data_IF_497220763854
#
_entry.id   IF_497220763854
#
_cell.length_a   1.000
_cell.length_b   1.000
_cell.length_c   1.000
_cell.angle_alpha   90.00
_cell.angle_beta   90.00
_cell.angle_gamma   90.00
#
_symmetry.space_group_name_H-M   'P 1'
#
loop_
_entity.id
_entity.type
_entity.pdbx_description
1 polymer ?
#
# COMPACT_ATOMS: atom_id res chain seq x y z
N UNK A 1 -4.11 -10.41 -2.87
CA UNK A 1 -4.50 -10.42 -1.69
C UNK A 1 -5.99 -9.54 -1.59
N UNK A 2 -6.92 -9.89 -0.84
CA UNK A 2 -7.93 -9.10 -0.64
C UNK A 2 -8.49 -8.93 0.30
N UNK A 3 -9.39 -8.19 0.86
CA UNK A 3 -10.38 -8.00 2.24
C UNK A 3 -11.23 -7.19 2.18
N UNK A 4 -12.74 -7.53 2.89
CA UNK A 4 -13.43 -7.04 2.96
C UNK A 4 -14.41 -6.48 4.42
N UNK A 5 -14.34 -5.33 4.54
CA UNK A 5 -13.82 -4.27 5.79
C UNK A 5 -15.75 -3.76 5.86
N UNK A 6 -15.96 -3.70 7.06
CA UNK A 6 -16.74 -2.39 7.54
C UNK A 6 -16.07 -1.27 7.47
N UNK A 7 -16.44 -0.36 6.94
CA UNK A 7 -15.34 1.22 6.82
C UNK A 7 -15.80 1.81 7.64
N UNK A 8 -15.44 2.33 8.95
CA UNK A 8 -15.56 3.22 9.83
C UNK A 8 -15.54 4.52 9.19
N UNK A 9 -14.08 4.40 8.46
CA UNK A 9 -13.55 5.67 8.41
C UNK A 9 -12.63 5.85 7.19
N UNK A 10 -12.66 6.76 6.20
CA UNK A 10 -11.24 6.68 4.95
C UNK A 10 -10.96 7.76 4.85
N UNK A 11 -9.95 7.57 4.27
CA UNK A 11 -8.71 9.54 4.55
C UNK A 11 -8.14 8.61 2.91
N UNK A 12 -7.49 9.92 2.41
CA UNK A 12 -6.51 10.03 1.04
C UNK A 12 -5.57 10.92 1.54
N UNK A 13 -4.36 10.03 1.42
CA UNK A 13 -3.43 10.87 1.94
C UNK A 13 -1.93 11.08 0.69
N UNK A 14 -1.95 12.19 0.63
CA UNK A 14 -0.98 13.05 -0.40
C UNK A 14 0.44 12.73 -0.18
N UNK A 15 1.02 11.91 -0.82
CA UNK A 15 2.42 11.97 -0.33
C UNK A 15 3.26 12.68 -0.46
N UNK A 16 3.21 13.77 -0.37
CA UNK A 16 4.22 14.78 -0.57
C UNK A 16 5.97 14.64 -0.07
N UNK A 17 5.95 13.69 0.95
CA UNK A 17 7.49 13.35 1.83
C UNK A 17 7.42 12.33 1.07
N UNK A 18 7.08 11.46 -0.17
CA UNK A 18 7.40 10.50 -0.74
C UNK A 18 7.66 9.03 0.56
N UNK A 19 6.45 8.87 1.34
CA UNK A 19 6.76 7.94 2.45
C UNK A 19 6.24 6.70 1.57
N UNK A 20 6.75 5.78 2.75
CA UNK A 20 6.51 3.94 2.01
C UNK A 20 4.84 4.16 2.69
N UNK A 21 3.97 2.81 2.29
CA UNK A 21 3.08 2.82 2.90
C UNK A 21 3.17 2.20 4.81
N UNK A 22 3.97 1.53 4.47
CA UNK A 22 4.42 1.00 6.38
C UNK A 22 4.50 2.45 7.12
N UNK A 23 5.08 4.19 6.57
CA UNK A 23 5.70 5.15 7.36
C UNK A 23 4.16 5.10 7.25
N UNK A 24 3.20 5.39 6.55
CA UNK A 24 1.99 6.36 6.62
C UNK A 24 0.86 5.45 7.36
N UNK A 25 0.94 3.88 7.23
CA UNK A 25 0.45 3.62 8.49
C UNK A 25 0.50 3.33 9.53
N UNK A 26 1.91 3.11 9.80
CA UNK A 26 1.98 4.17 11.25
C UNK A 26 2.30 5.20 11.33
N UNK A 27 2.08 6.45 11.13
CA UNK A 27 1.83 7.67 11.20
C UNK A 27 0.34 8.29 11.56
N UNK A 28 -0.69 7.32 10.47
CA UNK A 28 -2.09 7.46 9.98
C UNK A 28 -3.13 6.23 11.47
N UNK A 29 -2.57 5.20 11.90
CA UNK A 29 -2.75 4.48 12.74
C UNK A 29 -4.18 3.32 11.69
N UNK A 30 -4.11 3.61 10.64
CA UNK A 30 -5.16 3.06 10.07
C UNK A 30 -4.61 1.53 9.85
N UNK A 31 -5.99 0.88 9.18
CA UNK A 31 -5.96 -0.57 9.52
C UNK A 31 -5.62 -1.22 8.22
N UNK A 32 -6.37 -0.52 7.04
CA UNK A 32 -5.82 -0.69 5.64
C UNK A 32 -5.20 -0.04 5.13
N UNK A 33 -4.25 0.24 4.53
CA UNK A 33 -3.88 1.04 3.56
C UNK A 33 -3.54 0.24 1.99
N UNK A 34 -4.00 1.45 0.97
CA UNK A 34 -3.88 0.60 -0.50
C UNK A 34 -3.03 1.80 -1.08
N UNK A 35 -2.33 1.58 -2.42
CA UNK A 35 -1.72 2.40 -3.64
C UNK A 35 -3.27 3.33 -3.66
N UNK A 36 -3.03 4.63 -4.26
CA UNK A 36 -3.82 5.39 -4.40
C UNK A 36 -3.92 5.32 -6.29
N UNK A 37 -4.71 6.47 -7.04
CA UNK A 37 -4.92 6.45 -8.34
C UNK A 37 -3.31 6.78 -9.48
N UNK A 38 -3.01 6.63 -10.43
CA UNK A 38 -2.10 7.49 -11.36
C UNK A 38 -1.80 8.45 -11.42
N UNK A 39 -0.41 8.89 -11.47
CA UNK A 39 0.83 9.51 -11.08
C UNK A 39 1.49 9.96 -11.81
N UNK A 40 2.17 11.40 -12.41
CA UNK A 40 3.51 11.39 -13.40
C UNK A 40 4.49 11.58 -12.90
N UNK A 41 5.28 11.37 -13.94
CA UNK A 41 7.17 11.32 -13.61
C UNK A 41 7.62 12.67 -12.51
N UNK A 42 6.64 13.86 -12.44
CA UNK A 42 6.94 14.91 -10.99
C UNK A 42 6.46 14.43 -10.04
N UNK A 43 5.53 12.88 -9.72
CA UNK A 43 5.01 12.77 -8.54
C UNK A 43 3.88 13.28 -8.20
N UNK A 44 2.99 14.13 -9.05
CA UNK A 44 1.82 14.53 -8.95
C UNK A 44 0.84 13.42 -9.04
N UNK A 45 -0.36 13.65 -8.66
CA UNK A 45 -1.74 13.01 -8.89
C UNK A 45 -2.40 13.51 -10.12
N UNK A 46 -2.25 12.31 -10.85
CA UNK A 46 -3.50 12.33 -11.99
C UNK A 46 -5.00 12.10 -11.77
N UNK A 47 -5.88 12.50 -12.55
CA UNK A 47 -6.96 12.86 -12.12
C UNK A 47 -7.50 13.76 -11.02
N UNK A 48 -8.58 13.91 -10.59
CA UNK A 48 -9.23 14.37 -9.58
C UNK A 48 -8.70 14.10 -8.22
N UNK A 49 -8.26 14.36 -7.48
CA UNK A 49 -8.19 14.67 -5.90
C UNK A 49 -8.43 15.55 -5.30
N UNK A 50 -9.22 15.42 -4.47
CA UNK A 50 -10.10 16.48 -3.55
C UNK A 50 -9.56 16.00 -1.96
N UNK A 51 -9.22 16.84 -1.42
CA UNK A 51 -9.12 16.15 0.11
C UNK A 51 -9.67 17.41 0.99
N UNK A 52 -10.98 17.00 1.81
CA UNK A 52 -11.45 17.71 2.78
C UNK A 52 -11.83 19.22 2.34
N UNK A 53 -12.71 19.07 0.39
CA UNK A 53 -12.87 19.76 0.01
C UNK A 53 -11.69 20.77 -1.05
N UNK A 54 -10.41 20.58 -0.88
CA UNK A 54 -9.46 21.17 -1.33
C UNK A 54 -8.82 20.63 -2.63
N UNK A 55 -8.88 21.03 -3.70
CA UNK A 55 -8.57 20.65 -4.79
C UNK A 55 -6.99 20.09 -5.23
N UNK A 56 -6.38 18.96 -4.60
CA UNK A 56 -4.85 18.58 -4.80
C UNK A 56 -4.64 18.44 -6.42
N UNK A 57 -5.11 18.07 -7.20
CA UNK A 57 -4.94 17.67 -8.43
C UNK A 57 -6.53 17.42 -9.31
N UNK A 58 -6.67 18.12 -10.44
CA UNK A 58 -7.76 17.96 -11.38
C UNK A 58 -7.32 17.91 -12.69
N UNK A 59 -8.23 16.97 -13.57
CA UNK A 59 -7.52 15.99 -15.14
C UNK A 59 -9.13 16.22 -15.57
N UNK A 60 -9.51 16.13 -17.08
CA UNK A 60 -10.16 16.02 -17.21
C UNK A 60 -10.54 14.31 -18.21
N UNK A 61 -10.02 13.27 -17.39
CA UNK A 61 -10.32 11.99 -18.00
C UNK A 61 -11.06 11.42 -17.27
N UNK A 62 -11.23 11.52 -16.42
CA UNK A 62 -11.83 10.48 -15.37
C UNK A 62 -13.15 11.38 -14.53
N UNK A 63 -14.15 10.93 -14.80
CA UNK A 63 -15.64 11.29 -13.66
C UNK A 63 -15.57 10.75 -12.69
N UNK A 64 -15.30 9.26 -12.59
CA UNK A 64 -15.68 8.83 -11.31
C UNK A 64 -14.26 8.67 -10.73
N UNK A 65 -14.75 7.77 -9.04
CA UNK A 65 -13.63 8.40 -8.25
C UNK A 65 -14.60 7.28 -6.91
N UNK A 66 -14.01 7.50 -5.91
CA UNK A 66 -14.19 7.25 -4.29
C UNK A 66 -14.39 8.69 -3.56
N UNK A 67 -15.77 8.80 -3.55
CA UNK A 67 -16.02 10.06 -2.60
C UNK A 67 -15.99 9.42 -1.19
N UNK A 68 -16.26 10.56 -0.38
CA UNK A 68 -16.09 10.12 0.99
C UNK A 68 -16.56 11.47 1.99
N UNK A 69 -16.71 11.60 2.79
CA UNK A 69 -16.88 12.67 3.90
C UNK A 69 -16.35 12.38 5.18
N UNK A 70 -16.26 13.09 6.22
CA UNK A 70 -15.63 12.55 7.51
C UNK A 70 -16.45 11.57 8.34
N UNK A 71 -17.50 11.66 7.86
CA UNK A 71 -18.40 10.82 8.90
C UNK A 71 -18.92 9.71 8.08
N UNK A 72 -19.25 9.15 6.95
CA UNK A 72 -19.52 9.07 5.71
C UNK A 72 -18.53 7.56 5.12
N UNK A 73 -19.29 6.46 4.98
CA UNK A 73 -18.52 5.43 3.55
C UNK A 73 -18.63 5.48 2.83
N UNK A 74 -17.53 4.87 1.94
CA UNK A 74 -17.18 5.97 0.68
C UNK A 74 -17.58 4.93 -0.11
N UNK A 75 -18.06 6.03 -1.28
CA UNK A 75 -18.98 5.10 -2.24
C UNK A 75 -18.41 5.51 -3.79
N UNK A 76 -18.55 4.71 -4.88
CA UNK A 76 -18.47 4.95 -6.05
C UNK A 76 -19.42 6.96 -6.39
N UNK A 77 -18.80 7.52 -7.23
CA UNK A 77 -19.08 8.71 -6.82
C UNK A 77 -18.90 9.43 -8.01
N UNK A 78 -19.26 10.42 -8.71
CA UNK A 78 -18.65 11.60 -9.57
C UNK A 78 -18.52 13.15 -8.64
N UNK A 79 -19.60 12.81 -7.28
CA UNK A 79 -19.17 14.29 -6.43
C UNK A 79 -17.82 14.31 -5.62
N UNK A 80 -17.23 15.54 -6.52
CA UNK A 80 -16.19 15.75 -5.94
C UNK A 80 -16.05 17.35 -4.70
N UNK A 81 -17.11 17.26 -3.95
CA UNK A 81 -17.30 18.36 -3.17
C UNK A 81 -16.84 17.87 -2.13
N UNK A 82 -16.83 17.21 -1.58
CA UNK A 82 -15.89 16.57 -0.36
C UNK A 82 -14.49 16.26 -0.29
N UNK A 83 -14.28 15.00 -0.09
CA UNK A 83 -12.98 13.90 -0.33
C UNK A 83 -13.25 13.46 -1.71
N UNK A 84 -12.55 13.34 -2.45
CA UNK A 84 -12.46 12.93 -3.49
C UNK A 84 -11.35 12.04 -4.14
N UNK A 85 -11.26 10.88 -4.95
CA UNK A 85 -9.38 10.25 -5.65
C UNK A 85 -10.05 9.71 -6.86
N UNK A 86 -10.56 9.98 -7.70
CA UNK A 86 -10.57 9.65 -9.05
C UNK A 86 -10.26 8.08 -9.16
N UNK A 87 -10.77 7.21 -10.27
CA UNK A 87 -10.49 5.84 -10.23
C UNK A 87 -11.51 5.10 -11.71
N UNK A 88 -10.43 4.49 -12.27
CA UNK A 88 -11.08 4.01 -14.07
C UNK A 88 -12.62 2.68 -13.00
N UNK A 89 -13.97 2.99 -13.34
CA UNK A 89 -14.88 2.65 -13.31
C UNK A 89 -14.90 1.31 -13.70
N UNK A 90 -14.51 -0.12 -13.60
CA UNK A 90 -14.91 -1.36 -13.86
C UNK A 90 -16.29 -2.11 -13.63
N UNK A 91 -16.84 -1.98 -12.61
CA UNK A 91 -18.30 -2.29 -12.35
C UNK A 91 -19.00 -1.34 -11.76
N UNK A 92 -20.22 -1.59 -12.33
CA UNK A 92 -21.30 -0.97 -11.77
C UNK A 92 -22.82 -1.78 -11.61
N UNK A 93 -23.99 -1.34 -10.44
CA UNK A 93 -24.39 -2.24 -10.16
C UNK A 93 -24.57 -3.52 -10.88
N UNK A 94 -23.65 -4.52 -10.76
CA UNK A 94 -23.54 -5.86 -10.84
C UNK A 94 -23.17 -5.90 -12.40
N UNK A 95 -22.94 -4.92 -13.13
CA UNK A 95 -23.03 -5.02 -14.23
C UNK A 95 -21.23 -4.82 -15.08
N UNK A 96 -20.64 -5.24 -15.37
CA UNK A 96 -18.86 -4.72 -16.59
C UNK A 96 -19.25 -3.48 -17.00
N UNK A 97 -18.34 -2.27 -16.66
CA UNK A 97 -17.69 -1.55 -17.71
C UNK A 97 -16.59 -1.28 -18.35
N UNK A 98 -16.95 -1.49 -19.98
CA UNK A 98 -16.33 -1.56 -20.75
C UNK A 98 -15.61 -0.05 -21.33
N UNK A 99 -14.54 0.71 -20.91
CA UNK A 99 -14.06 1.40 -21.63
C UNK A 99 -12.61 1.27 -22.40
N UNK A 100 -12.23 1.91 -23.46
CA UNK A 100 -11.19 2.17 -23.71
C UNK A 100 -10.06 2.73 -23.03
N UNK A 101 -9.10 1.59 -22.96
CA UNK A 101 -8.07 2.02 -21.67
C UNK A 101 -6.61 2.47 -22.77
N UNK A 102 -5.82 3.27 -22.52
CA UNK A 102 -4.66 3.14 -22.64
C UNK A 102 -3.60 1.91 -22.58
N UNK A 103 -2.62 1.65 -23.86
CA UNK A 103 -2.09 0.51 -23.95
C UNK A 103 -1.65 0.07 -22.53
N UNK A 104 -0.51 1.03 -21.56
CA UNK A 104 0.10 0.66 -20.55
C UNK A 104 -1.06 0.11 -19.16
N UNK A 105 -1.93 0.71 -19.22
CA UNK A 105 -3.32 0.74 -18.37
C UNK A 105 -3.99 -1.10 -19.39
N UNK A 106 -4.29 -0.97 -19.91
CA UNK A 106 -4.99 -2.52 -20.55
C UNK A 106 -4.03 -3.14 -20.65
N UNK A 107 -3.01 -3.40 -20.28
CA UNK A 107 -2.32 -4.39 -20.55
C UNK A 107 -2.29 -5.52 -19.10
N UNK A 108 -1.94 -6.46 -19.11
CA UNK A 108 -2.13 -7.55 -18.31
C UNK A 108 -0.98 -7.63 -17.09
N UNK A 109 -1.38 -6.92 -15.98
CA UNK A 109 -0.35 -6.34 -14.84
C UNK A 109 -1.00 -6.69 -13.75
N UNK A 110 -0.15 -6.19 -12.22
CA UNK A 110 -0.57 -6.12 -10.79
C UNK A 110 -2.05 -5.74 -10.55
N UNK A 111 -2.58 -5.53 -10.45
CA UNK A 111 -4.51 -4.59 -9.81
C UNK A 111 -4.30 -4.50 -8.55
N UNK A 112 -4.72 -3.15 -8.27
CA UNK A 112 -5.39 -2.95 -7.50
C UNK A 112 -6.56 -1.88 -7.57
N UNK A 113 -7.71 -2.44 -6.84
CA UNK A 113 -9.31 -1.79 -6.76
C UNK A 113 -9.94 -1.85 -5.58
N UNK A 114 -10.88 -1.07 -5.38
CA UNK A 114 -11.85 -0.54 -4.41
C UNK A 114 -13.04 -1.07 -4.86
N UNK A 115 -13.58 -2.38 -4.54
CA UNK A 115 -15.44 -2.41 -4.88
C UNK A 115 -16.10 -2.69 -3.75
N UNK A 116 -17.59 -2.61 -3.96
CA UNK A 116 -18.57 -2.26 -3.19
C UNK A 116 -18.95 -3.73 -2.60
N UNK A 117 -20.00 -4.26 -1.99
CA UNK A 117 -20.84 -5.24 -1.99
C UNK A 117 -22.25 -3.92 -1.51
N UNK A 118 -23.64 -5.48 -1.85
CA UNK A 118 -24.54 -4.44 -1.88
C UNK A 118 -24.96 -3.93 -0.83
N UNK A 119 -24.51 -4.66 0.18
CA UNK A 119 -24.70 -4.45 1.35
C UNK A 119 -23.73 -3.52 2.13
N UNK A 120 -23.18 -2.47 1.36
CA UNK A 120 -22.17 -1.47 1.51
C UNK A 120 -20.77 -1.63 2.27
N UNK A 121 -20.36 -2.88 2.72
CA UNK A 121 -18.83 -3.65 2.93
C UNK A 121 -18.22 -2.87 1.70
N UNK A 122 -17.00 -2.67 2.18
CA UNK A 122 -16.15 -2.66 1.22
C UNK A 122 -15.07 -3.09 0.52
N UNK A 123 -14.91 -3.83 -0.53
CA UNK A 123 -13.76 -4.61 -0.67
C UNK A 123 -12.42 -4.03 -1.37
N UNK A 124 -11.39 -4.71 -0.78
CA UNK A 124 -10.14 -3.81 -0.91
C UNK A 124 -9.51 -5.19 -1.90
N UNK A 125 -8.81 -4.98 -3.16
CA UNK A 125 -8.30 -5.58 -3.91
C UNK A 125 -6.84 -5.61 -4.04
N UNK A 126 -5.59 -6.01 -3.75
CA UNK A 126 -4.53 -5.64 -4.18
C UNK A 126 -3.46 -6.61 -4.26
N UNK A 127 -3.29 -7.55 -5.44
CA UNK A 127 -2.73 -8.64 -5.68
C UNK A 127 -1.70 -8.65 -6.77
N UNK A 128 -0.35 -9.29 -6.62
CA UNK A 128 1.10 -9.47 -7.26
C UNK A 128 0.50 -10.53 -8.46
N UNK A 129 -0.28 -11.23 -8.80
CA UNK A 129 -0.94 -11.58 -9.81
C UNK A 129 -1.21 -11.00 -10.79
N UNK A 130 -0.77 -11.16 -12.12
CA UNK A 130 -0.85 -10.37 -12.97
C UNK A 130 -2.54 -10.50 -13.74
N UNK A 131 -2.93 -9.30 -13.93
CA UNK A 131 -4.11 -9.37 -14.52
C UNK A 131 -4.65 -8.54 -15.38
N UNK A 132 -5.77 -8.68 -16.44
CA UNK A 132 -6.29 -7.88 -17.18
C UNK A 132 -7.63 -7.33 -16.71
N UNK A 133 -7.98 -6.09 -16.90
CA UNK A 133 -9.38 -5.65 -16.66
C UNK A 133 -10.10 -6.89 -16.67
N UNK A 134 -10.30 -7.45 -17.44
CA UNK A 134 -11.56 -8.04 -17.83
C UNK A 134 -11.39 -9.37 -16.82
N UNK A 135 -10.06 -10.15 -16.13
CA UNK A 135 -9.59 -11.00 -15.33
C UNK A 135 -10.27 -10.06 -13.96
N UNK A 136 -9.94 -9.15 -13.94
CA UNK A 136 -10.36 -8.47 -12.40
C UNK A 136 -11.62 -8.48 -12.42
N UNK A 137 -12.68 -7.75 -13.30
CA UNK A 137 -14.06 -8.07 -13.35
C UNK A 137 -14.97 -9.19 -13.29
N UNK A 138 -14.29 -10.15 -13.61
CA UNK A 138 -14.53 -11.42 -13.36
C UNK A 138 -14.26 -12.00 -12.01
N UNK A 139 -12.77 -11.73 -11.51
CA UNK A 139 -12.66 -12.16 -10.22
C UNK A 139 -13.75 -11.18 -9.02
N UNK A 140 -13.95 -9.99 -9.03
CA UNK A 140 -15.32 -9.17 -8.80
C UNK A 140 -16.39 -9.58 -8.57
N UNK A 141 -16.45 -9.91 -10.18
CA UNK A 141 -18.33 -10.09 -9.69
C UNK A 141 -18.31 -11.54 -9.15
N UNK A 142 -17.53 -12.88 -9.12
CA UNK A 142 -17.44 -13.88 -8.30
C UNK A 142 -17.64 -13.66 -6.62
N UNK A 143 -17.28 -13.09 -6.52
CA UNK A 143 -17.41 -12.71 -4.85
C UNK A 143 -18.80 -11.32 -4.75
N UNK A 144 -18.99 -11.27 -5.77
CA UNK A 144 -20.64 -10.74 -5.36
C UNK A 144 -20.33 -9.22 -5.51
N UNK A 145 -19.37 -8.58 -5.70
CA UNK A 145 -18.89 -7.00 -5.38
C UNK A 145 -20.44 -6.64 -6.72
N UNK A 146 -20.53 -5.42 -6.56
CA UNK A 146 -21.88 -4.62 -7.43
C UNK A 146 -20.98 -3.32 -8.30
N UNK A 147 -20.32 -2.53 -7.52
CA UNK A 147 -19.43 -1.85 -7.96
C UNK A 147 -17.94 -1.77 -7.76
N UNK A 148 -16.93 -1.19 -8.90
CA UNK A 148 -15.67 -0.91 -8.29
C UNK A 148 -15.16 -0.17 -9.40
N UNK A 149 -13.86 0.31 -8.48
CA UNK A 149 -12.99 1.42 -9.35
C UNK A 149 -11.83 0.58 -9.39
N UNK A 150 -11.08 0.52 -10.44
CA UNK A 150 -9.54 0.07 -10.82
C UNK A 150 -8.81 1.19 -10.38
N UNK A 151 -7.75 0.81 -9.70
CA UNK A 151 -6.71 2.31 -9.03
C UNK A 151 -5.41 1.83 -9.64
N UNK A 152 -4.15 2.90 -9.63
CA UNK A 152 -3.23 2.67 -10.30
C UNK A 152 -2.72 1.32 -10.17
N UNK A 153 -2.02 0.36 -10.97
CA UNK A 153 -1.31 -0.81 -11.02
C UNK A 153 -0.23 -1.66 -11.46
N UNK A 154 0.66 -2.50 -12.26
CA UNK A 154 1.47 -2.72 -12.17
C UNK A 154 2.57 -2.56 -10.93
N UNK A 155 3.67 -2.08 -11.27
CA UNK A 155 4.84 -1.89 -10.30
C UNK A 155 4.20 -0.86 -9.25
N UNK A 156 2.93 0.13 -9.02
CA UNK A 156 2.87 0.88 -8.09
C UNK A 156 1.87 0.04 -7.15
N UNK A 157 1.39 -1.09 -7.50
CA UNK A 157 0.25 -1.89 -6.69
C UNK A 157 1.23 -2.42 -5.50
N UNK A 158 0.68 -2.20 -4.38
CA UNK A 158 0.95 -1.99 -3.18
C UNK A 158 -0.05 -2.08 -2.13
N UNK A 159 -0.11 -3.22 -1.13
CA UNK A 159 -1.00 -3.07 0.15
C UNK A 159 -0.44 -3.28 1.63
N UNK A 160 -0.60 -2.86 2.61
CA UNK A 160 -0.67 -3.56 4.25
C UNK A 160 -2.12 -3.73 4.58
N UNK A 161 -2.55 -4.69 4.79
CA UNK A 161 -3.82 -5.27 5.36
C UNK A 161 -3.68 -5.80 6.66
N UNK A 162 -4.37 -6.38 7.60
CA UNK A 162 -4.15 -7.33 8.94
C UNK A 162 -3.37 -8.70 8.25
N UNK A 163 -4.07 -9.26 7.38
CA UNK A 163 -3.56 -10.44 7.31
C UNK A 163 -2.31 -10.35 6.26
N UNK A 164 -1.59 -9.23 6.29
CA UNK A 164 -0.39 -9.29 5.01
C UNK A 164 -0.51 -8.35 4.00
N UNK A 165 0.79 -8.13 3.21
CA UNK A 165 0.93 -7.00 2.30
C UNK A 165 1.45 -8.02 1.09
N UNK A 166 1.21 -6.64 0.14
CA UNK A 166 1.87 -6.90 -1.62
C UNK A 166 2.87 -5.47 -0.91
N UNK A 167 4.21 -6.18 -1.64
CA UNK A 167 5.01 -4.44 -1.33
C UNK A 167 5.68 -4.65 -3.19
N UNK A 168 5.81 -2.76 -2.63
CA UNK A 168 6.17 -2.32 -4.02
C UNK A 168 7.34 -1.39 -3.48
N UNK A 169 8.40 -1.55 -4.41
CA UNK A 169 9.82 -0.32 -3.86
C UNK A 169 9.50 1.03 -4.48
N UNK A 170 8.11 1.06 -5.57
CA UNK A 170 7.88 2.49 -5.90
C UNK A 170 7.03 3.03 -4.52
N UNK A 171 7.58 4.16 -4.63
CA UNK A 171 6.25 5.50 -4.11
C UNK A 171 5.36 5.93 -5.06
N UNK A 172 4.55 6.23 -4.24
CA UNK A 172 3.03 6.35 -4.87
C UNK A 172 2.50 7.91 -4.07
N UNK A 173 2.19 8.73 -5.03
CA UNK A 173 1.87 10.02 -4.76
C UNK A 173 0.96 10.41 -4.01
N UNK A 174 0.01 9.37 -4.01
CA UNK A 174 -1.24 9.28 -2.98
C UNK A 174 -1.93 7.48 -2.87
N UNK A 175 -2.33 7.82 -1.43
CA UNK A 175 -2.72 6.26 -0.82
C UNK A 175 -4.15 6.51 -0.10
N UNK A 176 -4.99 5.40 -0.32
CA UNK A 176 -5.89 5.07 0.39
C UNK A 176 -5.93 4.19 1.77
N UNK A 177 -6.09 5.36 2.95
CA UNK A 177 -6.43 4.86 4.52
C UNK A 177 -7.59 4.73 4.56
N UNK A 178 -7.73 3.12 5.18
CA UNK A 178 -8.90 2.75 6.05
C UNK A 178 -8.89 2.57 7.30
N UNK A 179 -10.34 2.80 8.25
CA UNK A 179 -10.00 1.85 9.61
C UNK A 179 -11.23 0.89 9.46
N UNK A 180 -11.17 -0.23 9.63
CA UNK A 180 -12.06 -0.85 10.15
C UNK A 180 -13.14 -0.91 10.98
N UNK A 181 -14.33 -0.77 11.22
CA UNK A 181 -14.99 -1.44 12.30
C UNK A 181 -14.47 -2.52 13.45
N UNK A 182 -14.45 -3.56 12.88
CA UNK A 182 -14.03 -5.02 13.26
C UNK A 182 -12.33 -5.14 13.53
N UNK A 183 -11.98 -4.35 13.23
CA UNK A 183 -10.45 -4.31 13.92
C UNK A 183 -10.34 -3.41 14.92
N UNK A 184 -10.18 -3.98 16.31
CA UNK A 184 -9.31 -3.25 16.72
C UNK A 184 -7.99 -2.56 16.51
N UNK A 185 -7.68 -1.27 15.89
CA UNK A 185 -6.68 -0.79 15.47
C UNK A 185 -5.80 -1.14 16.75
N UNK A 186 -4.84 -2.30 16.40
CA UNK A 186 -3.42 -2.21 17.24
C UNK A 186 -2.73 -1.17 16.75
N UNK A 187 -2.09 -0.42 17.29
CA UNK A 187 -1.26 0.56 17.08
C UNK A 187 -0.40 -0.16 16.82
N UNK A 188 0.14 -0.01 15.21
CA UNK A 188 1.91 -0.62 14.71
C UNK A 188 2.26 0.11 16.03
N UNK A 189 3.49 -0.17 16.75
CA UNK A 189 3.88 0.27 17.65
C UNK A 189 5.20 -0.16 16.95
N UNK A 190 5.36 1.13 16.12
CA UNK A 190 6.97 1.58 15.93
C UNK A 190 7.44 1.52 17.16
N UNK A 191 8.59 0.90 17.17
CA UNK A 191 9.23 0.35 18.54
C UNK A 191 9.62 2.05 18.87
N UNK A 192 8.74 2.41 19.72
CA UNK A 192 9.31 4.37 20.23
C UNK A 192 10.53 3.86 21.03
N UNK A 193 11.00 1.92 21.13
CA UNK A 193 12.47 2.28 21.77
C UNK A 193 13.24 2.66 21.00
N UNK A 194 13.96 3.56 21.64
CA UNK A 194 15.47 3.78 21.29
C UNK A 194 16.70 2.86 21.44
N UNK A 195 16.16 1.63 22.28
CA UNK A 195 16.65 0.82 22.24
C UNK A 195 16.22 -0.58 21.68
N UNK A 196 17.38 -1.43 20.54
CA UNK A 196 16.92 -2.64 20.09
C UNK A 196 16.83 -3.59 21.67
N UNK A 197 15.67 -3.99 21.47
CA UNK A 197 15.50 -5.30 22.44
C UNK A 197 16.03 -6.40 22.02
N UNK A 198 17.05 -6.89 20.80
CA UNK A 198 17.80 -7.56 20.56
C UNK A 198 19.37 -7.38 21.00
N UNK A 199 20.00 -8.39 20.98
CA UNK A 199 21.43 -8.20 21.20
C UNK A 199 22.07 -8.39 19.54
N UNK A 200 23.07 -7.41 19.55
CA UNK A 200 23.46 -7.09 18.45
C UNK A 200 24.44 -8.78 17.69
N UNK A 201 24.49 -8.61 17.05
CA UNK A 201 24.85 -10.55 16.30
C UNK A 201 26.60 -10.28 16.26
N UNK A 202 27.04 -11.32 16.92
CA UNK A 202 28.59 -11.40 16.70
C UNK A 202 29.03 -12.09 15.14
N UNK A 203 28.38 -12.64 14.65
CA UNK A 203 28.42 -13.51 13.29
C UNK A 203 27.50 -12.79 12.43
N UNK A 204 28.07 -12.96 10.97
CA UNK A 204 27.43 -12.08 9.82
C UNK A 204 26.11 -12.83 10.00
N UNK A 205 25.01 -11.72 9.42
CA UNK A 205 23.57 -11.96 9.13
C UNK A 205 23.27 -12.27 8.08
N UNK A 206 22.76 -13.29 6.70
CA UNK A 206 22.58 -13.63 5.66
C UNK A 206 21.55 -14.65 5.02
N UNK A 207 21.02 -14.72 4.47
CA UNK A 207 19.89 -14.92 4.12
C UNK A 207 20.03 -16.49 4.72
N UNK A 208 18.76 -17.18 5.50
CA UNK A 208 19.05 -18.44 6.16
C UNK A 208 19.64 -18.12 7.44
N UNK A 209 19.68 -17.01 7.63
CA UNK A 209 19.95 -16.78 9.38
C UNK A 209 18.83 -16.69 9.99
N UNK A 210 18.84 -17.85 11.56
CA UNK A 210 17.77 -18.01 12.10
C UNK A 210 18.11 -17.23 13.65
N UNK A 211 17.23 -16.59 14.25
CA UNK A 211 17.02 -16.40 15.86
C UNK A 211 17.44 -15.01 16.33
N UNK A 212 17.73 -14.66 17.04
CA UNK A 212 17.70 -13.56 17.58
C UNK A 212 18.77 -12.24 17.28
N UNK A 213 19.91 -12.60 16.59
CA UNK A 213 20.94 -12.07 15.71
C UNK A 213 19.79 -11.11 14.34
N UNK A 214 19.14 -12.28 13.18
CA UNK A 214 18.10 -12.31 12.73
C UNK A 214 17.10 -11.04 13.25
N UNK A 215 16.80 -11.01 14.12
CA UNK A 215 15.71 -10.29 14.55
C UNK A 215 15.97 -9.01 14.88
N UNK A 216 17.46 -8.87 15.63
CA UNK A 216 18.32 -7.63 15.59
C UNK A 216 18.28 -6.54 14.15
N UNK A 217 18.74 -7.40 13.21
CA UNK A 217 19.09 -6.72 11.88
C UNK A 217 17.35 -6.56 11.33
N UNK A 218 16.20 -7.28 11.51
CA UNK A 218 15.00 -6.86 10.58
C UNK A 218 14.90 -5.57 11.36
N UNK A 219 14.83 -5.43 13.03
CA UNK A 219 14.41 -4.03 13.84
C UNK A 219 15.56 -3.31 13.20
N UNK A 220 16.47 -2.91 13.31
CA UNK A 220 17.43 -2.19 13.25
C UNK A 220 16.99 -1.82 11.48
N UNK A 221 16.70 -2.66 10.71
CA UNK A 221 16.30 -2.23 9.11
C UNK A 221 14.99 -1.28 8.82
N UNK A 222 14.09 -1.32 10.18
CA UNK A 222 12.92 -0.95 10.41
C UNK A 222 12.80 -0.03 10.50
N UNK A 223 14.19 0.41 11.82
CA UNK A 223 14.40 2.07 11.87
C UNK A 223 14.60 2.75 10.68
N UNK A 224 15.51 2.08 9.82
CA UNK A 224 15.68 2.68 8.71
C UNK A 224 14.57 2.84 7.66
N UNK A 225 13.47 2.24 7.65
CA UNK A 225 12.22 2.49 7.03
C UNK A 225 11.87 1.45 6.22
N UNK A 226 12.46 0.36 6.56
CA UNK A 226 12.19 -0.99 5.79
C UNK A 226 10.69 -1.24 6.67
N UNK A 227 9.85 -2.52 5.94
CA UNK A 227 8.42 -2.82 6.86
C UNK A 227 8.78 -4.22 6.90
N UNK A 228 10.13 -5.23 7.82
CA UNK A 228 10.23 -6.52 8.10
C UNK A 228 9.12 -7.06 9.51
N UNK A 229 8.48 -7.92 9.50
CA UNK A 229 7.89 -8.50 10.24
C UNK A 229 9.55 -9.46 11.09
N UNK A 230 9.39 -8.77 12.36
CA UNK A 230 10.66 -9.17 13.04
C UNK A 230 10.43 -10.44 14.14
N UNK A 231 10.19 -11.86 13.40
CA UNK A 231 10.72 -12.72 13.34
C UNK A 231 11.34 -13.63 13.40
N UNK A 232 12.76 -13.43 13.53
CA UNK A 232 14.14 -13.79 13.27
C UNK A 232 14.24 -14.69 12.08
N UNK A 233 13.36 -14.92 11.16
CA UNK A 233 13.95 -15.53 9.78
C UNK A 233 14.05 -14.77 8.89
N UNK A 234 15.79 -14.87 8.52
CA UNK A 234 16.24 -13.71 7.87
C UNK A 234 16.50 -14.47 6.15
N UNK A 235 14.84 -14.08 5.55
CA UNK A 235 14.58 -14.90 4.07
C UNK A 235 14.67 -13.48 3.19
N UNK A 236 13.40 -13.90 1.78
CA UNK A 236 13.77 -13.23 1.15
C UNK A 236 13.58 -11.68 1.11
N UNK A 237 12.68 -11.73 1.61
CA UNK A 237 11.98 -10.39 1.95
C UNK A 237 13.38 -9.13 3.21
N UNK A 238 14.01 -9.62 3.53
CA UNK A 238 15.07 -9.59 4.88
C UNK A 238 16.36 -8.85 3.70
N UNK A 239 16.53 -9.90 3.12
CA UNK A 239 17.67 -9.81 2.47
C UNK A 239 17.43 -8.42 1.10
N UNK A 240 16.58 -8.57 0.59
CA UNK A 240 15.74 -7.43 -0.50
C UNK A 240 15.97 -6.40 0.48
N UNK A 241 15.67 -5.86 1.51
CA UNK A 241 15.29 -4.77 2.94
C UNK A 241 17.13 -4.38 2.93
N UNK A 242 17.97 -5.47 3.34
CA UNK A 242 19.37 -5.22 3.32
C UNK A 242 20.51 -4.80 2.27
N UNK A 243 19.78 -5.49 1.11
CA UNK A 243 20.59 -4.57 -0.13
C UNK A 243 20.20 -3.39 -0.22
N UNK A 244 18.70 -3.20 -0.03
CA UNK A 244 18.25 -1.33 -0.50
C UNK A 244 18.85 -0.24 0.40
N UNK A 245 19.36 -1.17 1.91
CA UNK A 245 19.99 -0.30 2.85
C UNK A 245 21.23 -0.23 2.53
N UNK A 246 22.25 -1.51 2.52
CA UNK A 246 23.61 -1.12 1.77
C UNK A 246 23.86 0.28 0.86
N UNK A 247 22.95 -0.17 -0.19
CA UNK A 247 23.47 0.68 -1.56
C UNK A 247 23.09 2.05 -0.73
N UNK A 248 21.91 2.46 -0.60
CA UNK A 248 21.81 4.00 -0.20
C UNK A 248 22.66 4.18 0.93
N UNK A 249 23.53 3.35 1.57
CA UNK A 249 24.55 3.89 2.90
C UNK A 249 25.62 3.79 2.14
N UNK A 250 25.73 3.54 0.80
CA UNK A 250 27.32 3.81 0.15
C UNK A 250 28.11 2.17 0.37
N UNK A 251 27.37 1.31 1.19
CA UNK A 251 28.02 0.17 0.96
C UNK A 251 27.83 -1.43 0.05
N UNK A 252 28.90 -2.61 0.19
CA UNK A 252 28.35 -3.70 -0.14
C UNK A 252 27.00 -3.86 -0.46
N UNK A 253 26.63 -3.80 -1.56
CA UNK A 253 25.13 -4.09 -1.40
C UNK A 253 24.77 -5.57 -1.56
N UNK A 254 25.52 -6.67 -1.21
CA UNK A 254 26.27 -8.30 -1.00
C UNK A 254 24.68 -8.87 -0.10
N UNK A 255 23.78 -8.07 0.44
CA UNK A 255 22.70 -8.68 1.42
C UNK A 255 23.20 -9.48 2.46
N UNK A 256 24.59 -9.24 3.32
CA UNK A 256 25.36 -10.00 3.83
C UNK A 256 25.23 -8.61 5.45
N UNK A 257 24.86 -9.03 6.27
CA UNK A 257 24.52 -7.66 7.38
C UNK A 257 26.22 -8.57 8.14
N UNK A 258 27.38 -7.88 7.72
CA UNK A 258 28.63 -7.77 8.34
C UNK A 258 29.06 -6.73 9.02
N UNK A 259 30.29 -6.76 9.97
CA UNK A 259 30.44 -5.33 10.76
C UNK A 259 30.49 -4.10 10.34
N UNK A 260 30.81 -4.18 9.11
CA UNK A 260 30.61 -2.70 8.31
C UNK A 260 29.31 -2.10 8.49
N UNK A 261 28.22 -2.98 8.15
CA UNK A 261 26.57 -2.91 7.83
C UNK A 261 25.94 -2.82 9.41
N UNK A 262 26.93 -3.30 10.40
CA UNK A 262 26.06 -3.56 11.44
C UNK A 262 26.72 -2.08 12.09
N UNK A 263 27.52 -1.55 11.58
CA UNK A 263 27.79 -0.11 12.58
C UNK A 263 26.85 0.88 11.88
N UNK A 264 26.96 0.87 10.88
CA UNK A 264 25.74 1.84 10.19
C UNK A 264 24.24 1.94 10.49
N UNK A 265 23.83 0.40 10.62
CA UNK A 265 22.41 0.28 11.34
C UNK A 265 22.54 0.63 12.30
N UNK A 266 23.32 1.04 13.04
CA UNK A 266 23.53 1.15 14.73
C UNK A 266 23.05 3.02 14.77
N UNK A 267 23.45 3.49 13.36
CA UNK A 267 23.29 4.98 13.75
C UNK A 267 21.91 5.36 13.27
#
# INVERSE_FOLDING_TARGET
MRDSIKCKKVAIYHNTDRLTLAQVKAKTGCTHIINGYLFNTKFEPLGWTVIDGKIVSKDRYNDWGIAFDKAGAPKMSTDRTKSFLSGIPILKNGARIYRNLAPDVARKAERTAVGWYPNGRVVLWCDSEKLTRDELQVKLLSLGVSDALMLDGGGSTQCIFPEGKVYSSRKVATMLLFWDENTKAEPVKIPTETKCPYAEPTKSIKKGSLGSGAKWVQWQLNRHGASLVVDGNFGKASVTALIEFQRKSGLTDDGICGSATRAVLKL
#
